data_IF_347244213922
#
_entry.id   IF_347244213922
#
_cell.length_a   1.000
_cell.length_b   1.000
_cell.length_c   1.000
_cell.angle_alpha   90.00
_cell.angle_beta   90.00
_cell.angle_gamma   90.00
#
_symmetry.space_group_name_H-M   'P 1'
#
loop_
_entity.id
_entity.type
_entity.pdbx_description
1 polymer ?
#
# COMPACT_ATOMS: atom_id res chain seq x y z
N UNK A 1 -16.70 2.29 1.33
CA UNK A 1 -15.35 2.92 1.03
C UNK A 1 -14.92 2.98 2.61
N UNK A 2 -15.07 3.22 3.38
CA UNK A 2 -14.41 3.49 5.05
C UNK A 2 -14.28 2.96 5.44
N UNK A 3 -14.84 1.56 4.87
CA UNK A 3 -14.48 0.19 6.13
C UNK A 3 -12.50 -0.07 5.57
N UNK A 4 -12.59 -0.28 4.20
CA UNK A 4 -11.26 -0.46 3.95
C UNK A 4 -10.34 -0.02 4.06
N UNK A 5 -10.30 1.54 4.47
CA UNK A 5 -9.05 2.19 5.19
C UNK A 5 -9.03 1.98 6.13
N UNK A 6 -9.81 1.64 7.37
CA UNK A 6 -10.15 1.38 8.46
C UNK A 6 -9.10 -0.42 8.52
N UNK A 7 -9.30 -1.11 7.70
CA UNK A 7 -8.40 -2.45 7.62
C UNK A 7 -7.40 -2.35 6.78
N UNK A 8 -6.66 -1.44 6.04
CA UNK A 8 -5.36 -1.03 5.85
C UNK A 8 -5.00 -0.54 6.83
N UNK A 9 -5.58 0.64 7.46
CA UNK A 9 -4.67 0.87 8.79
C UNK A 9 -4.66 -0.40 9.63
N UNK A 10 -5.63 -1.19 9.97
CA UNK A 10 -5.24 -1.94 10.88
C UNK A 10 -4.27 -2.83 10.65
N UNK A 11 -4.19 -3.54 9.08
CA UNK A 11 -3.00 -4.68 8.73
C UNK A 11 -1.71 -3.73 8.48
N UNK A 12 -1.29 -2.27 8.53
CA UNK A 12 -0.30 -1.78 7.92
C UNK A 12 1.09 -2.56 9.21
N UNK A 13 0.75 -2.79 9.99
CA UNK A 13 1.44 -3.48 11.30
C UNK A 13 2.39 -4.84 10.70
N UNK A 14 1.73 -5.11 9.26
CA UNK A 14 2.11 -6.60 8.88
C UNK A 14 2.45 -6.18 7.10
N UNK A 15 3.68 -5.18 6.89
CA UNK A 15 4.40 -4.12 5.97
C UNK A 15 5.37 -5.37 5.43
N UNK A 16 5.89 -5.15 4.23
CA UNK A 16 4.95 -5.07 3.60
C UNK A 16 4.13 -5.89 2.81
N UNK A 17 2.98 -4.81 2.25
CA UNK A 17 1.65 -5.13 1.70
C UNK A 17 0.98 -5.03 0.35
N UNK A 18 0.34 -5.91 -0.63
CA UNK A 18 -0.13 -5.92 -1.59
C UNK A 18 -1.37 -5.90 -1.43
N UNK A 19 -2.15 -5.29 -2.19
CA UNK A 19 -4.11 -5.35 -2.86
C UNK A 19 -3.84 -5.34 -3.57
N UNK A 20 -4.69 -6.46 -4.33
CA UNK A 20 -5.08 -6.70 -5.88
C UNK A 20 -6.86 -6.09 -5.72
N UNK A 21 -7.09 -5.60 -7.05
CA UNK A 21 -8.31 -4.93 -6.83
C UNK A 21 -8.53 -5.76 -8.56
N UNK A 22 -10.26 -6.70 -8.38
CA UNK A 22 -10.39 -7.04 -9.60
C UNK A 22 -12.19 -5.98 -9.42
N UNK A 23 -12.60 -5.85 -10.39
CA UNK A 23 -13.95 -5.39 -11.08
C UNK A 23 -14.60 -6.60 -11.73
N UNK A 24 -15.73 -6.67 -10.86
CA UNK A 24 -16.95 -7.64 -11.79
C UNK A 24 -18.21 -6.82 -11.96
N UNK A 25 -17.99 -6.60 -13.64
CA UNK A 25 -18.84 -5.96 -14.44
C UNK A 25 -20.38 -6.47 -14.37
N UNK A 26 -20.58 -7.49 -13.84
CA UNK A 26 -21.84 -7.69 -14.24
C UNK A 26 -22.71 -7.78 -12.81
N UNK A 27 -21.77 -7.23 -11.63
CA UNK A 27 -22.82 -6.92 -10.59
C UNK A 27 -22.06 -5.17 -10.28
N UNK A 28 -21.71 -4.35 -10.15
CA UNK A 28 -20.37 -3.26 -10.15
C UNK A 28 -19.84 -3.85 -8.62
N UNK A 29 -19.44 -5.19 -8.45
CA UNK A 29 -18.81 -5.21 -7.21
C UNK A 29 -17.17 -5.43 -7.28
N UNK A 30 -16.71 -4.74 -6.36
CA UNK A 30 -15.63 -4.77 -6.25
C UNK A 30 -15.02 -5.65 -5.41
N UNK A 31 -13.93 -6.43 -6.22
CA UNK A 31 -13.00 -7.67 -4.98
C UNK A 31 -11.73 -7.24 -4.84
N UNK A 32 -11.64 -7.43 -3.48
CA UNK A 32 -10.27 -6.89 -2.92
C UNK A 32 -9.89 -7.73 -2.09
N UNK A 33 -8.56 -8.21 -2.45
CA UNK A 33 -7.57 -9.04 -1.60
C UNK A 33 -6.48 -8.58 -1.38
N UNK A 34 -6.05 -8.51 0.05
CA UNK A 34 -4.56 -8.23 0.83
C UNK A 34 -3.73 -9.29 1.19
N UNK A 35 -2.71 -8.80 0.51
CA UNK A 35 -1.70 -10.12 1.48
C UNK A 35 -0.22 -9.58 0.90
N UNK A 36 0.32 -10.31 2.58
CA UNK A 36 1.76 -9.43 2.48
C UNK A 36 2.55 -9.90 1.26
N UNK A 37 3.28 -8.95 0.47
CA UNK A 37 4.41 -8.63 -0.79
C UNK A 37 5.43 -9.74 -0.20
N UNK A 38 5.38 -10.94 -1.30
CA UNK A 38 6.39 -11.90 -0.58
C UNK A 38 7.37 -11.31 -1.95
N UNK A 39 8.66 -10.30 -2.24
CA UNK A 39 9.41 -10.04 -2.99
C UNK A 39 10.22 -11.40 -3.92
N UNK A 40 10.52 -12.53 -3.69
CA UNK A 40 10.61 -13.41 -4.48
C UNK A 40 10.00 -14.05 -5.50
N UNK A 41 8.43 -14.40 -4.98
CA UNK A 41 7.11 -14.88 -6.06
C UNK A 41 6.61 -13.84 -7.32
N UNK A 42 7.13 -12.68 -7.00
CA UNK A 42 6.35 -11.86 -8.01
C UNK A 42 6.73 -12.33 -9.47
N UNK A 43 7.95 -12.61 -9.97
CA UNK A 43 8.24 -12.61 -11.45
C UNK A 43 7.65 -14.11 -12.19
N UNK A 44 6.89 -14.70 -10.92
CA UNK A 44 6.34 -15.96 -11.36
C UNK A 44 4.86 -15.36 -11.69
N UNK A 45 4.28 -15.22 -10.73
CA UNK A 45 2.80 -13.88 -10.58
C UNK A 45 2.60 -13.37 -11.69
N UNK A 46 3.28 -12.78 -11.95
CA UNK A 46 3.66 -11.78 -13.17
C UNK A 46 3.30 -12.70 -15.10
N UNK A 47 4.21 -13.82 -14.87
CA UNK A 47 4.04 -14.88 -16.05
C UNK A 47 2.81 -15.14 -16.11
N UNK A 48 2.60 -15.88 -15.00
CA UNK A 48 0.87 -16.69 -14.95
C UNK A 48 -0.33 -15.54 -15.53
N UNK A 49 -0.11 -14.22 -15.34
CA UNK A 49 -0.66 -13.28 -15.81
C UNK A 49 -0.98 -13.01 -16.93
N UNK A 50 0.85 -13.16 -18.14
CA UNK A 50 0.95 -12.69 -18.93
C UNK A 50 0.66 -13.65 -19.96
N UNK A 51 0.89 -15.09 -19.62
CA UNK A 51 0.35 -16.54 -20.38
C UNK A 51 -1.24 -16.60 -19.84
N UNK A 52 -1.59 -16.10 -19.49
CA UNK A 52 -3.46 -16.01 -19.47
C UNK A 52 -4.11 -17.13 -18.31
N UNK A 53 -3.09 -17.51 -17.75
CA UNK A 53 -3.11 -18.93 -16.79
C UNK A 53 -4.00 -18.42 -15.45
N UNK A 54 -3.59 -17.25 -14.95
CA UNK A 54 -4.39 -16.36 -13.71
C UNK A 54 -4.81 -15.34 -14.43
N UNK A 55 -6.38 -14.61 -14.02
CA UNK A 55 -7.00 -13.44 -14.15
C UNK A 55 -5.89 -12.12 -13.47
N UNK A 56 -5.29 -11.43 -14.36
CA UNK A 56 -4.75 -10.11 -13.96
C UNK A 56 -5.35 -9.40 -13.61
N UNK A 57 -4.96 -8.56 -12.12
CA UNK A 57 -6.01 -7.73 -11.76
C UNK A 57 -6.25 -6.33 -12.45
N UNK A 58 -7.17 -5.21 -12.02
CA UNK A 58 -7.67 -4.23 -12.64
C UNK A 58 -6.98 -3.00 -12.05
N UNK A 59 -6.54 -3.17 -11.15
CA UNK A 59 -5.55 -2.39 -10.08
C UNK A 59 -4.75 -3.30 -8.89
N UNK A 60 -3.49 -2.39 -8.35
CA UNK A 60 -2.61 -2.77 -7.61
C UNK A 60 -2.18 -1.65 -6.27
N UNK A 61 -2.17 -2.02 -5.27
CA UNK A 61 -1.71 -1.35 -4.12
C UNK A 61 -0.97 -1.75 -3.54
N UNK A 62 0.71 -1.59 -3.44
CA UNK A 62 1.92 -1.73 -2.80
C UNK A 62 1.78 -1.10 -1.75
N UNK A 63 2.31 -1.05 -0.88
CA UNK A 63 2.63 -0.76 0.59
C UNK A 63 3.86 -0.94 1.21
N UNK A 64 4.63 -0.18 1.49
CA UNK A 64 5.88 -0.71 2.40
C UNK A 64 6.04 0.59 3.83
N UNK A 65 6.92 0.11 4.42
CA UNK A 65 7.28 1.02 5.61
C UNK A 65 8.51 1.92 5.07
N UNK A 66 8.53 2.93 5.10
CA UNK A 66 9.77 3.75 4.76
C UNK A 66 10.89 4.39 6.04
N UNK A 67 11.98 3.79 5.56
CA UNK A 67 13.46 3.68 6.77
C UNK A 67 12.74 5.45 7.28
N UNK A 68 13.28 5.10 8.81
CA UNK A 68 13.58 6.58 9.32
C UNK A 68 14.27 7.14 9.92
N UNK A 69 15.89 7.21 9.42
CA UNK A 69 16.66 7.30 9.42
C UNK A 69 16.82 9.16 9.74
N UNK A 70 15.81 10.00 9.39
CA UNK A 70 16.08 11.54 9.07
C UNK A 70 15.24 12.02 10.13
N UNK A 71 14.28 11.80 10.90
CA UNK A 71 13.67 12.15 11.91
C UNK A 71 14.21 12.64 13.25
N UNK A 72 15.00 13.49 13.31
CA UNK A 72 15.76 13.20 14.39
C UNK A 72 14.58 14.67 15.56
N UNK A 73 13.58 13.89 16.12
CA UNK A 73 12.85 14.84 16.90
C UNK A 73 13.26 13.90 18.32
N UNK A 74 13.96 14.94 18.85
CA UNK A 74 14.75 15.32 20.41
C UNK A 74 13.66 15.48 20.83
N UNK A 75 12.32 15.09 21.47
CA UNK A 75 11.74 14.85 22.42
C UNK A 75 10.74 14.13 22.98
N UNK A 76 10.29 13.56 24.26
CA UNK A 76 9.33 12.53 24.44
C UNK A 76 9.20 11.30 24.35
N UNK A 77 8.92 10.49 25.34
CA UNK A 77 8.86 8.85 24.84
C UNK A 77 8.03 8.59 23.74
N UNK A 78 8.21 7.23 23.21
CA UNK A 78 6.95 6.11 22.85
C UNK A 78 6.29 7.54 21.50
N UNK A 79 6.73 7.96 20.70
CA UNK A 79 6.01 8.43 19.02
C UNK A 79 6.24 7.14 18.51
N UNK A 80 4.56 6.60 18.21
CA UNK A 80 4.77 5.19 17.52
C UNK A 80 4.17 6.17 15.89
N UNK A 81 5.00 7.04 15.57
CA UNK A 81 4.75 7.85 13.89
C UNK A 81 5.82 6.77 13.12
N UNK A 82 4.75 6.24 12.29
CA UNK A 82 5.50 5.74 11.11
C UNK A 82 4.86 6.31 9.44
N UNK A 83 5.96 6.38 8.92
CA UNK A 83 5.74 6.53 7.52
C UNK A 83 5.58 5.59 6.16
N UNK A 84 4.94 5.57 5.49
CA UNK A 84 4.54 4.51 4.42
C UNK A 84 4.57 4.90 3.02
N UNK A 85 5.57 4.25 2.32
CA UNK A 85 5.25 4.51 0.95
C UNK A 85 4.36 3.94 -0.13
N UNK A 86 2.89 4.31 -0.45
CA UNK A 86 1.69 3.78 -0.88
C UNK A 86 2.03 3.62 -2.49
N UNK A 87 2.12 2.59 -3.28
CA UNK A 87 2.02 2.65 -4.67
C UNK A 87 0.84 2.23 -5.97
N UNK A 88 0.29 3.04 -6.58
CA UNK A 88 -0.82 2.43 -6.95
C UNK A 88 -0.95 2.05 -8.60
N UNK A 89 -1.25 1.26 -9.40
CA UNK A 89 -1.40 0.90 -10.58
C UNK A 89 -2.71 0.71 -11.22
N UNK A 90 -3.27 0.85 -12.44
CA UNK A 90 -4.52 -0.13 -12.54
C UNK A 90 -4.02 -0.35 -13.95
N UNK A 91 -4.99 -0.92 -14.38
CA UNK A 91 -4.98 -2.08 -16.16
C UNK A 91 -4.95 -0.80 -17.55
N UNK A 92 -4.75 -1.26 -18.22
CA UNK A 92 -4.69 0.07 -19.50
C UNK A 92 -4.83 1.50 -19.07
N UNK A 93 -4.51 1.85 -18.23
CA UNK A 93 -4.09 3.13 -17.88
C UNK A 93 -2.64 3.62 -18.58
N UNK A 94 -2.75 4.52 -19.78
CA UNK A 94 -1.51 4.94 -19.97
C UNK A 94 -0.49 5.68 -18.94
N UNK A 95 -1.43 6.28 -17.67
CA UNK A 95 -0.48 6.53 -16.72
C UNK A 95 0.31 5.59 -15.90
N UNK A 96 1.60 6.51 -15.68
CA UNK A 96 2.40 5.42 -14.86
C UNK A 96 1.88 5.48 -13.45
N UNK A 97 2.88 4.79 -12.63
CA UNK A 97 2.77 4.62 -11.47
C UNK A 97 2.01 5.48 -10.15
N UNK A 98 1.26 6.08 -9.39
CA UNK A 98 0.82 7.09 -9.01
C UNK A 98 0.91 6.76 -7.72
N UNK A 99 2.09 7.91 -6.85
CA UNK A 99 2.89 7.80 -5.45
C UNK A 99 2.23 8.20 -3.96
N UNK A 100 2.09 8.07 -2.83
CA UNK A 100 1.48 8.68 -2.21
C UNK A 100 1.95 8.41 -0.74
N UNK A 101 2.78 9.10 -0.18
CA UNK A 101 3.11 9.47 1.50
C UNK A 101 2.00 9.11 2.19
N UNK A 102 2.14 8.04 3.10
CA UNK A 102 0.95 7.93 4.12
C UNK A 102 1.83 8.32 5.41
N UNK A 103 1.50 8.91 6.49
CA UNK A 103 2.07 9.50 7.62
C UNK A 103 0.83 8.52 8.44
N UNK A 104 1.16 7.88 9.22
CA UNK A 104 0.36 7.06 10.36
C UNK A 104 1.24 7.57 12.02
N UNK A 105 0.15 8.20 12.92
CA UNK A 105 0.51 8.55 14.22
C UNK A 105 -0.39 7.85 15.44
N UNK A 106 0.25 6.64 16.52
CA UNK A 106 -1.31 5.89 16.82
C UNK A 106 -0.80 6.27 18.62
N UNK A 107 -1.48 6.88 18.68
CA UNK A 107 -1.53 7.76 20.20
C UNK A 107 -2.85 6.70 21.28
N UNK A 108 -1.83 6.30 22.27
CA UNK A 108 -3.22 5.75 23.34
C UNK A 108 -3.92 6.62 24.10
N UNK A 109 -5.12 6.19 24.07
CA UNK A 109 -6.01 7.14 25.00
C UNK A 109 -5.64 7.28 26.44
N UNK A 110 -4.96 6.23 27.35
CA UNK A 110 -4.80 6.22 28.47
C UNK A 110 -5.90 5.16 29.38
N UNK A 111 -5.79 4.80 30.33
CA UNK A 111 -6.59 3.69 31.19
C UNK A 111 -8.04 3.35 30.34
N UNK A 112 -8.12 2.79 29.38
CA UNK A 112 -9.23 1.42 28.86
C UNK A 112 -9.88 2.48 28.02
N UNK A 113 -9.16 3.36 27.64
CA UNK A 113 -9.87 4.06 26.24
C UNK A 113 -9.46 4.09 24.94
N UNK A 114 -8.37 2.91 24.67
CA UNK A 114 -8.30 2.36 23.61
C UNK A 114 -6.90 3.14 22.44
N UNK A 115 -6.93 2.91 21.49
CA UNK A 115 -5.71 3.42 20.62
C UNK A 115 -6.62 4.17 19.05
N UNK A 116 -6.23 5.60 19.67
CA UNK A 116 -6.45 6.19 18.15
C UNK A 116 -5.24 6.25 16.98
N UNK A 117 -5.58 5.99 15.58
CA UNK A 117 -4.67 6.02 14.65
C UNK A 117 -4.61 7.50 13.72
N UNK A 118 -4.06 8.37 14.74
CA UNK A 118 -4.35 9.48 13.13
C UNK A 118 -3.61 9.43 12.00
N UNK A 119 -3.83 9.88 10.38
CA UNK A 119 -3.15 9.61 9.40
C UNK A 119 -3.06 10.34 8.39
N UNK A 120 -2.30 11.07 7.84
CA UNK A 120 -2.07 11.81 6.55
C UNK A 120 -1.34 11.36 5.48
N UNK A 121 -2.34 11.61 4.17
CA UNK A 121 -2.03 11.06 3.06
C UNK A 121 -1.72 12.27 1.63
N UNK A 122 -0.94 12.13 1.06
CA UNK A 122 -0.13 13.08 0.53
C UNK A 122 0.06 12.29 -0.95
N UNK A 123 -0.36 13.00 -2.07
CA UNK A 123 0.49 12.57 -2.95
C UNK A 123 1.60 13.06 -3.13
N UNK A 124 3.25 12.21 -3.78
CA UNK A 124 4.48 12.80 -4.25
C UNK A 124 4.59 12.67 -5.47
N UNK A 125 5.53 13.05 -6.08
CA UNK A 125 6.20 13.14 -7.71
C UNK A 125 6.23 11.16 -7.40
N UNK A 126 7.53 10.89 -6.45
CA UNK A 126 8.29 9.26 -6.24
C UNK A 126 8.55 9.69 -4.88
N UNK A 127 9.27 8.48 -4.81
CA UNK A 127 10.33 8.12 -3.37
C UNK A 127 11.14 8.08 -3.44
N UNK A 128 12.00 8.28 -4.94
CA UNK A 128 13.19 8.11 -5.67
C UNK A 128 14.40 6.69 -5.66
N UNK A 129 13.88 5.93 -4.15
CA UNK A 129 14.62 4.74 -4.64
C UNK A 129 14.08 3.51 -3.52
N UNK A 130 13.16 3.96 -2.74
CA UNK A 130 12.57 2.60 -2.27
C UNK A 130 11.27 3.35 -1.96
N UNK A 131 10.14 2.22 -2.07
CA UNK A 131 8.42 1.94 -2.21
C UNK A 131 8.16 0.91 -3.43
N UNK A 132 8.34 0.06 -4.02
CA UNK A 132 10.13 -0.68 -3.47
C UNK A 132 10.64 0.47 -4.83
N UNK A 133 11.50 -0.05 -5.66
CA UNK A 133 12.08 0.83 -7.10
C UNK A 133 11.20 1.19 -7.83
N UNK A 134 9.35 1.46 -8.10
CA UNK A 134 8.83 1.57 -7.21
C UNK A 134 8.23 0.28 -7.04
N UNK A 135 6.52 0.85 -7.24
CA UNK A 135 6.26 -0.57 -7.68
C UNK A 135 6.36 -1.33 -9.09
N UNK A 136 7.84 -1.95 -9.14
CA UNK A 136 8.75 -1.39 -10.54
C UNK A 136 7.92 -1.36 -11.57
N UNK A 137 7.59 0.33 -12.02
CA UNK A 137 7.59 0.72 -13.48
C UNK A 137 7.02 -0.06 -13.96
N UNK A 138 5.24 -0.02 -13.66
CA UNK A 138 4.21 0.07 -14.24
C UNK A 138 3.84 -1.76 -14.81
N UNK A 139 4.12 -2.82 -14.45
CA UNK A 139 3.51 -4.07 -14.33
C UNK A 139 1.58 -4.52 -14.82
N UNK A 140 1.21 -3.31 -14.56
CA UNK A 140 -0.08 -3.48 -14.98
C UNK A 140 -0.31 -2.71 -16.82
N UNK A 141 0.64 -2.38 -17.40
CA UNK A 141 0.95 -1.63 -18.22
C UNK A 141 0.49 -3.26 -19.29
N UNK A 142 -0.58 -3.06 -19.72
CA UNK A 142 -1.49 -4.21 -20.71
C UNK A 142 -2.59 -3.41 -21.63
#
# INVERSE_FOLDING_TARGET
MQESVTEIVKNLKQGPLLVHIYSDNEFEKVKIKTEKACLGEWPVVKKEWENGELKSPDGLIFVEELDSENLNYQDCEESMARAWGVVVQGKGMECGPICYLLKTNRVCGGLGLGFCTHFCLMRVKNFRHSALEQFNDSWLLQ
#
